data_IF_894828485106
#
_entry.id   IF_894828485106
#
_cell.length_a   1.000
_cell.length_b   1.000
_cell.length_c   1.000
_cell.angle_alpha   90.00
_cell.angle_beta   90.00
_cell.angle_gamma   90.00
#
_symmetry.space_group_name_H-M   'P 1'
#
loop_
_entity.id
_entity.type
_entity.pdbx_description
1 polymer ?
#
# COMPACT_ATOMS: atom_id res chain seq x y z
N UNK A 1 23.44 13.11 12.45
CA UNK A 1 23.18 12.74 11.37
C UNK A 1 22.76 10.99 11.15
N UNK A 2 21.46 10.80 11.33
CA UNK A 2 21.32 9.38 11.03
C UNK A 2 21.18 8.68 9.93
N UNK A 3 21.79 7.85 9.32
CA UNK A 3 21.74 6.69 8.80
C UNK A 3 20.25 5.56 8.90
N UNK A 4 19.67 5.24 8.57
CA UNK A 4 18.05 4.15 8.70
C UNK A 4 18.80 3.10 7.47
N UNK A 5 18.64 2.08 8.06
CA UNK A 5 18.04 1.00 7.17
C UNK A 5 16.93 1.20 6.74
N UNK A 6 16.35 1.25 5.73
CA UNK A 6 14.99 1.10 5.37
C UNK A 6 14.92 -0.36 5.24
N UNK A 7 13.46 -0.86 5.53
CA UNK A 7 13.28 -2.57 4.66
C UNK A 7 11.84 -2.29 4.33
N UNK A 8 11.29 -2.90 3.31
CA UNK A 8 10.00 -3.31 2.38
C UNK A 8 9.75 -4.43 2.26
N UNK A 9 8.44 -5.20 3.18
CA UNK A 9 8.66 -6.64 2.72
C UNK A 9 7.13 -6.63 2.21
N UNK A 10 7.72 -6.76 0.67
CA UNK A 10 5.77 -7.50 0.02
C UNK A 10 5.94 -8.77 0.03
N UNK A 11 4.95 -8.78 -0.46
CA UNK A 11 4.43 -10.32 -0.90
C UNK A 11 5.11 -11.34 -1.82
N UNK A 12 5.87 -10.51 -2.35
CA UNK A 12 6.44 -11.21 -3.81
C UNK A 12 8.21 -10.77 -3.63
N UNK A 13 8.58 -9.63 -3.02
CA UNK A 13 9.47 -8.76 -2.93
C UNK A 13 9.92 -8.37 -1.57
N UNK A 14 11.10 -8.54 -1.46
CA UNK A 14 11.89 -7.69 0.15
C UNK A 14 12.75 -6.68 -0.62
N UNK A 15 13.02 -5.44 -0.25
CA UNK A 15 13.53 -4.82 -0.51
C UNK A 15 14.37 -3.64 0.75
N UNK A 16 15.17 -3.47 0.92
CA UNK A 16 16.34 -3.42 1.74
C UNK A 16 17.37 -2.00 1.11
N UNK A 17 17.55 -0.89 1.81
CA UNK A 17 17.97 0.14 1.27
C UNK A 17 18.44 0.98 2.49
N UNK A 18 19.83 2.08 2.24
CA UNK A 18 19.79 2.41 3.78
C UNK A 18 20.00 4.58 2.94
N UNK A 19 18.75 4.92 3.76
CA UNK A 19 18.36 6.05 3.54
C UNK A 19 19.18 6.84 4.35
N UNK A 20 19.37 8.14 3.79
CA UNK A 20 19.74 9.20 4.60
C UNK A 20 18.81 10.13 5.04
N UNK A 21 18.56 10.05 6.84
CA UNK A 21 17.37 10.88 7.15
C UNK A 21 17.97 12.84 6.60
N UNK A 22 18.83 12.94 6.69
CA UNK A 22 18.71 14.34 6.47
C UNK A 22 18.19 14.69 5.29
N UNK A 23 18.62 13.90 3.82
CA UNK A 23 18.08 14.40 2.32
C UNK A 23 17.06 13.43 1.98
N UNK A 24 16.22 12.50 2.39
CA UNK A 24 15.76 11.20 2.12
C UNK A 24 16.12 10.55 1.40
N UNK A 25 17.28 10.32 0.63
CA UNK A 25 17.88 9.52 -0.45
C UNK A 25 18.50 8.27 0.08
N UNK A 26 17.93 7.48 -1.11
CA UNK A 26 18.83 5.87 -0.79
C UNK A 26 20.18 5.82 -1.51
N UNK A 27 20.90 5.84 -0.64
CA UNK A 27 21.94 5.54 -1.13
C UNK A 27 22.72 4.38 -1.41
N UNK A 28 22.09 3.02 -0.83
CA UNK A 28 22.47 1.92 -1.28
C UNK A 28 21.09 0.86 -1.42
N UNK A 29 20.96 0.20 -2.44
CA UNK A 29 19.86 -1.05 -2.19
C UNK A 29 19.76 -2.25 -2.73
N UNK A 30 19.34 -3.36 -2.27
CA UNK A 30 19.29 -4.56 -2.35
C UNK A 30 18.03 -5.24 -2.01
N UNK A 31 17.68 -6.11 -3.00
CA UNK A 31 16.29 -6.81 -3.04
C UNK A 31 16.28 -8.20 -3.75
N UNK A 32 15.29 -8.77 -2.78
CA UNK A 32 15.26 -10.70 -2.93
C UNK A 32 14.03 -11.05 -3.46
N UNK A 33 13.49 -11.93 -3.95
CA UNK A 33 12.07 -12.28 -3.90
C UNK A 33 11.70 -12.79 -2.51
N UNK A 34 10.70 -12.44 -2.07
CA UNK A 34 9.70 -13.12 -0.43
C UNK A 34 9.97 -14.43 -1.00
N UNK A 35 10.33 -15.32 0.07
CA UNK A 35 10.76 -16.59 0.55
C UNK A 35 9.21 -17.47 -0.08
N UNK A 36 8.99 -18.37 -0.64
CA UNK A 36 7.88 -18.92 -1.00
C UNK A 36 7.64 -19.61 0.17
N UNK A 37 8.20 -20.31 1.14
CA UNK A 37 7.99 -21.00 2.67
C UNK A 37 7.79 -19.69 3.26
N UNK A 38 6.11 -20.33 3.99
CA UNK A 38 6.10 -19.41 4.72
C UNK A 38 6.51 -19.72 6.26
N UNK A 39 7.60 -20.25 6.14
CA UNK A 39 8.09 -21.10 8.03
C UNK A 39 8.96 -19.69 8.35
N UNK A 40 8.35 -19.60 9.70
CA UNK A 40 9.32 -18.55 10.06
C UNK A 40 10.83 -18.12 9.97
N UNK A 41 11.51 -19.87 9.57
CA UNK A 41 12.77 -20.04 10.10
C UNK A 41 13.50 -19.75 8.81
N UNK A 42 13.43 -19.75 7.41
CA UNK A 42 13.33 -19.56 6.21
C UNK A 42 13.27 -18.22 6.07
N UNK A 43 12.19 -17.47 6.23
CA UNK A 43 12.35 -15.88 6.33
C UNK A 43 12.75 -15.07 7.52
N UNK A 44 13.66 -15.54 8.26
CA UNK A 44 14.14 -14.98 9.45
C UNK A 44 16.24 -15.17 8.35
N UNK A 45 16.35 -16.34 8.14
CA UNK A 45 17.49 -16.61 6.87
C UNK A 45 17.63 -15.63 6.14
N UNK A 46 16.51 -15.44 5.51
CA UNK A 46 16.15 -14.39 4.17
C UNK A 46 16.58 -13.02 4.49
N UNK A 47 15.63 -12.17 5.54
CA UNK A 47 15.96 -11.39 6.41
C UNK A 47 17.75 -10.86 6.64
N UNK A 48 18.10 -12.26 7.33
CA UNK A 48 19.40 -11.98 7.73
C UNK A 48 20.52 -11.87 6.87
N UNK A 49 20.36 -12.55 5.46
CA UNK A 49 21.18 -12.75 4.98
C UNK A 49 20.94 -11.18 3.86
N UNK A 50 19.94 -10.56 3.54
CA UNK A 50 19.46 -9.39 2.88
C UNK A 50 20.00 -8.04 3.93
N UNK A 51 20.04 -8.07 5.08
CA UNK A 51 20.28 -6.78 6.08
C UNK A 51 21.68 -6.68 6.41
N UNK A 52 22.63 -8.31 6.14
CA UNK A 52 23.67 -7.87 6.82
C UNK A 52 24.56 -6.77 6.50
N UNK A 53 24.51 -6.34 5.30
CA UNK A 53 25.75 -5.63 4.40
C UNK A 53 25.22 -4.47 5.09
N UNK A 54 24.64 -3.96 5.72
CA UNK A 54 23.57 -2.58 5.69
C UNK A 54 23.55 -2.22 7.04
N UNK A 55 24.09 -3.31 7.93
CA UNK A 55 24.17 -3.07 9.60
C UNK A 55 24.79 -1.89 10.19
N UNK A 56 26.47 -1.83 9.88
CA UNK A 56 27.34 -1.44 10.27
C UNK A 56 27.13 0.04 9.92
N UNK A 57 26.45 0.56 9.06
CA UNK A 57 26.36 2.01 8.48
C UNK A 57 24.92 2.45 8.73
N UNK A 58 23.74 1.30 9.61
CA UNK A 58 22.83 2.34 9.98
C UNK A 58 23.30 2.46 11.33
N UNK A 59 22.04 3.31 11.89
CA UNK A 59 22.04 3.55 13.08
C UNK A 59 20.48 3.10 13.72
N UNK A 60 19.41 2.40 13.05
CA UNK A 60 18.75 2.22 13.17
C UNK A 60 17.39 1.54 12.05
N UNK A 61 16.49 0.91 12.39
CA UNK A 61 15.77 0.20 10.91
C UNK A 61 14.45 0.41 10.82
N UNK A 62 13.88 0.99 9.49
CA UNK A 62 12.60 1.40 9.28
C UNK A 62 11.77 0.28 8.56
N UNK A 63 10.93 -0.78 8.95
CA UNK A 63 10.00 -1.37 8.06
C UNK A 63 8.96 -0.99 7.73
N UNK A 64 8.67 -0.58 6.30
CA UNK A 64 7.06 -1.06 5.50
C UNK A 64 6.96 -2.66 5.41
N UNK A 65 6.16 -3.42 5.88
CA UNK A 65 5.52 -4.18 5.63
C UNK A 65 3.80 -4.55 5.00
N UNK A 66 3.94 -5.38 4.20
CA UNK A 66 2.07 -6.00 3.96
C UNK A 66 1.55 -6.32 4.85
N UNK A 67 0.42 -6.26 5.05
CA UNK A 67 -0.38 -6.72 6.25
C UNK A 67 -0.75 -5.74 7.03
N UNK A 68 -0.77 -5.95 8.63
CA UNK A 68 -1.11 -5.02 9.62
C UNK A 68 -0.23 -5.85 10.66
N UNK A 69 0.49 -4.21 10.71
CA UNK A 69 1.42 -3.98 12.17
C UNK A 69 0.96 -3.94 13.45
N UNK A 70 1.19 -4.90 14.23
CA UNK A 70 0.33 -4.11 16.09
C UNK A 70 1.66 -4.89 16.68
N UNK A 71 2.21 -3.70 17.33
CA UNK A 71 3.46 -4.42 18.62
C UNK A 71 4.41 -4.50 17.81
N UNK A 72 4.71 -4.42 16.50
CA UNK A 72 6.13 -4.65 16.39
C UNK A 72 5.57 -6.59 15.73
N UNK A 73 4.32 -6.73 15.71
CA UNK A 73 3.82 -8.36 15.11
C UNK A 73 3.20 -8.39 14.17
N UNK A 74 3.57 -8.78 13.03
CA UNK A 74 2.98 -8.77 11.68
C UNK A 74 1.24 -9.82 11.72
N UNK A 75 0.73 -9.52 11.39
CA UNK A 75 -0.50 -10.00 10.70
C UNK A 75 -1.02 -9.25 9.55
N UNK A 76 -2.80 -10.34 9.37
CA UNK A 76 -3.44 -9.45 8.29
C UNK A 76 -4.49 -9.67 8.42
N UNK A 77 -5.61 -8.81 7.78
CA UNK A 77 -7.22 -9.24 7.90
C UNK A 77 -7.06 -10.83 7.64
N UNK A 78 -6.88 -11.30 6.59
CA UNK A 78 -6.95 -13.36 6.76
C UNK A 78 -5.74 -13.96 7.23
N UNK A 79 -5.59 -13.93 8.44
CA UNK A 79 -4.05 -14.47 8.94
C UNK A 79 -3.94 -15.70 7.95
N UNK A 80 -4.84 -16.20 7.88
CA UNK A 80 -4.09 -17.56 6.44
C UNK A 80 -3.16 -17.19 5.17
N UNK A 81 -3.60 -15.88 4.97
CA UNK A 81 -2.22 -15.12 3.48
C UNK A 81 -1.21 -15.63 4.26
N UNK A 82 -1.03 -15.06 5.27
CA UNK A 82 0.51 -15.02 5.96
C UNK A 82 1.00 -16.47 6.35
N UNK A 83 -0.25 -17.54 6.11
CA UNK A 83 0.18 -18.92 6.84
C UNK A 83 1.14 -19.00 8.02
N UNK A 84 2.59 -19.41 7.89
CA UNK A 84 3.25 -20.27 8.85
C UNK A 84 3.49 -18.52 9.47
N UNK A 85 3.97 -17.19 8.77
CA UNK A 85 4.70 -16.03 9.05
C UNK A 85 3.30 -15.13 10.07
N UNK A 86 2.11 -16.02 10.21
CA UNK A 86 1.04 -14.86 11.15
C UNK A 86 1.48 -15.09 12.62
N UNK A 87 1.40 -13.93 12.98
CA UNK A 87 1.60 -13.44 14.34
C UNK A 87 3.27 -13.30 14.41
N UNK A 88 4.20 -13.58 13.04
CA UNK A 88 5.58 -13.22 13.59
C UNK A 88 6.12 -12.24 13.80
N UNK A 89 6.95 -12.34 15.08
CA UNK A 89 7.20 -11.07 15.88
C UNK A 89 8.73 -10.68 14.66
N UNK A 90 8.45 -9.43 14.14
CA UNK A 90 9.22 -9.12 12.60
C UNK A 90 9.97 -8.00 13.19
N UNK A 91 9.46 -7.03 14.32
CA UNK A 91 10.33 -6.12 14.77
C UNK A 91 11.31 -7.06 16.09
N UNK A 92 11.18 -7.55 16.69
CA UNK A 92 11.83 -8.72 17.45
C UNK A 92 13.09 -9.11 16.50
N UNK A 93 12.85 -10.44 15.66
CA UNK A 93 13.24 -10.94 14.92
C UNK A 93 14.32 -9.54 13.85
N UNK A 94 13.83 -8.74 13.55
CA UNK A 94 15.20 -7.87 12.70
C UNK A 94 15.78 -7.32 13.83
N UNK A 95 15.70 -6.70 15.18
CA UNK A 95 16.48 -6.39 16.26
C UNK A 95 17.40 -7.38 16.65
N UNK A 96 16.75 -8.82 16.64
CA UNK A 96 17.71 -9.93 17.13
C UNK A 96 19.13 -9.70 15.62
N UNK A 97 18.26 -9.69 14.57
CA UNK A 97 19.32 -10.12 13.44
C UNK A 97 20.31 -8.62 13.51
N UNK A 98 20.00 -7.18 13.69
CA UNK A 98 21.05 -6.03 13.28
C UNK A 98 21.37 -5.70 14.90
N UNK A 99 20.83 -5.98 15.85
CA UNK A 99 21.25 -5.15 17.56
C UNK A 99 20.74 -3.46 17.23
N UNK A 100 19.89 -3.29 16.00
CA UNK A 100 20.08 -1.48 15.73
C UNK A 100 18.10 -1.59 16.10
N UNK A 101 17.74 -0.45 17.24
CA UNK A 101 16.63 -0.36 17.40
C UNK A 101 15.76 -0.29 15.72
N UNK A 102 14.51 -0.97 16.19
CA UNK A 102 13.75 -1.65 15.25
C UNK A 102 11.91 -1.04 14.93
N UNK A 103 11.86 -0.61 14.19
CA UNK A 103 10.47 0.17 13.60
C UNK A 103 9.96 -0.53 12.58
N UNK A 104 8.11 -0.59 12.71
CA UNK A 104 7.68 -1.03 11.80
C UNK A 104 6.39 -0.58 11.11
N UNK A 105 5.37 -0.40 10.26
CA UNK A 105 4.54 -0.31 9.97
C UNK A 105 3.79 -0.69 8.63
N UNK A 106 2.72 -0.62 8.31
CA UNK A 106 1.93 -0.89 7.06
C UNK A 106 2.70 0.11 6.10
N UNK A 107 2.89 -0.94 4.80
CA UNK A 107 3.43 -0.32 3.53
C UNK A 107 2.80 0.43 2.59
N UNK A 108 1.32 0.40 2.80
CA UNK A 108 0.23 1.76 2.36
C UNK A 108 0.64 2.38 3.10
N UNK A 109 0.30 2.75 4.22
CA UNK A 109 0.80 4.00 5.42
C UNK A 109 2.20 4.81 5.49
N UNK A 110 3.32 4.08 4.96
CA UNK A 110 4.61 4.06 4.30
C UNK A 110 4.75 5.00 3.31
N UNK A 111 3.98 4.48 2.00
CA UNK A 111 3.31 5.57 0.83
C UNK A 111 2.70 6.50 1.32
N UNK A 112 2.06 6.09 1.78
CA UNK A 112 0.90 7.35 2.02
C UNK A 112 1.81 8.63 2.62
N UNK A 113 2.65 8.36 3.74
CA UNK A 113 3.44 9.31 4.20
C UNK A 113 4.25 9.77 2.95
N UNK A 114 4.97 8.96 2.53
CA UNK A 114 6.20 9.72 1.30
C UNK A 114 5.01 10.87 0.45
N UNK A 115 4.29 9.97 -0.41
CA UNK A 115 2.92 10.94 -0.96
C UNK A 115 2.93 12.32 -0.54
N UNK A 116 2.41 12.33 0.50
CA UNK A 116 1.77 13.44 1.67
C UNK A 116 3.12 14.60 1.48
N UNK A 117 4.39 13.64 2.07
CA UNK A 117 5.61 15.24 2.43
C UNK A 117 6.13 14.86 0.94
N UNK A 118 5.95 14.38 -0.19
CA UNK A 118 6.36 15.04 -1.60
C UNK A 118 5.31 15.87 -2.38
N UNK A 119 4.31 16.52 -1.63
CA UNK A 119 2.90 17.11 -2.69
C UNK A 119 3.29 17.97 -1.36
N UNK A 120 3.94 18.56 0.19
CA UNK A 120 3.89 19.56 0.91
C UNK A 120 4.46 20.77 0.70
N UNK A 121 5.72 20.76 -0.33
CA UNK A 121 6.75 21.66 -0.02
C UNK A 121 5.66 22.84 -1.20
N UNK A 122 4.67 22.59 -2.05
CA UNK A 122 3.97 23.02 -2.92
C UNK A 122 2.43 23.09 -2.85
N UNK A 123 1.62 22.56 -1.98
CA UNK A 123 0.69 22.44 -1.76
C UNK A 123 -0.58 22.59 -0.44
N UNK A 124 -1.61 23.44 -0.40
CA UNK A 124 -2.27 23.35 0.65
C UNK A 124 -3.34 21.97 1.30
N UNK A 125 -2.51 20.87 0.82
CA UNK A 125 -2.92 19.43 1.62
C UNK A 125 -2.91 19.34 2.95
N UNK A 126 -3.99 19.00 3.69
CA UNK A 126 -4.27 18.44 4.86
C UNK A 126 -4.88 17.14 5.47
N UNK A 127 -5.89 16.98 4.61
CA UNK A 127 -6.56 15.78 4.56
C UNK A 127 -6.39 14.58 3.50
N UNK A 128 -5.46 14.17 3.47
CA UNK A 128 -4.70 12.92 2.32
C UNK A 128 -5.50 11.83 2.47
N UNK A 129 -6.04 11.04 1.08
CA UNK A 129 -5.87 9.40 1.44
C UNK A 129 -4.90 9.07 0.59
N UNK A 130 -3.80 8.12 0.36
CA UNK A 130 -3.41 7.73 -0.78
C UNK A 130 -4.27 6.27 -0.84
N UNK A 131 -4.38 5.89 -1.61
CA UNK A 131 -4.81 4.42 -2.50
C UNK A 131 -4.41 3.92 -3.33
N UNK A 132 -3.20 2.32 -3.25
CA UNK A 132 -2.87 1.55 -3.69
C UNK A 132 -4.10 0.32 -4.85
N UNK A 133 -4.21 0.27 -5.84
CA UNK A 133 -4.79 -0.43 -6.21
C UNK A 133 -3.69 -1.16 -7.51
N UNK A 134 -3.75 -2.57 -7.54
CA UNK A 134 -2.49 -3.40 -7.93
C UNK A 134 -3.74 -4.53 -7.63
N UNK A 135 -2.42 -6.16 -6.96
CA UNK A 135 -3.11 -7.26 -6.88
C UNK A 135 -4.73 -7.32 -6.13
N UNK A 136 -4.04 -6.23 -4.74
CA UNK A 136 -5.42 -5.81 -3.98
C UNK A 136 -5.72 -4.47 -4.10
N UNK A 137 -6.23 -3.96 -2.75
CA UNK A 137 -6.60 -2.43 -3.00
C UNK A 137 -6.11 -2.27 -1.33
N UNK A 138 -4.77 -1.23 -0.99
CA UNK A 138 -4.29 -0.82 0.51
C UNK A 138 -4.53 0.76 0.14
N UNK A 139 -4.30 1.08 1.54
CA UNK A 139 -4.51 2.63 1.39
C UNK A 139 -3.62 3.29 2.74
N UNK A 140 -3.35 4.31 3.05
CA UNK A 140 -3.03 5.13 3.81
C UNK A 140 -3.71 6.67 4.09
N UNK A 141 -3.74 7.33 5.35
CA UNK A 141 -4.52 7.93 5.97
C UNK A 141 -3.85 8.89 6.08
N UNK A 142 -3.66 10.63 5.87
CA UNK A 142 -2.76 11.55 6.29
C UNK A 142 -4.12 12.54 7.27
N UNK A 143 -4.33 12.55 8.27
CA UNK A 143 -5.23 13.73 8.52
C UNK A 143 -4.92 14.60 9.53
N UNK A 144 -5.10 15.87 9.42
CA UNK A 144 -4.30 17.00 9.90
C UNK A 144 -2.58 16.48 9.77
N UNK A 145 -2.98 16.79 8.88
CA UNK A 145 -1.30 16.63 8.49
C UNK A 145 -0.24 15.44 9.66
N UNK A 146 -1.11 14.65 9.70
CA UNK A 146 -1.03 13.34 10.92
C UNK A 146 -0.98 11.95 10.14
N UNK A 147 0.03 11.15 9.68
CA UNK A 147 -0.13 9.67 9.57
C UNK A 147 -1.20 9.18 10.88
N UNK A 148 -2.62 8.30 9.88
CA UNK A 148 -3.00 7.75 10.93
C UNK A 148 -2.70 6.44 11.19
N UNK A 149 -2.04 5.76 11.98
CA UNK A 149 -1.82 4.07 12.32
C UNK A 149 -2.90 3.57 13.15
N UNK A 150 -3.28 3.97 13.92
CA UNK A 150 -4.28 3.80 14.60
C UNK A 150 -3.78 2.93 15.85
N UNK A 151 -4.19 2.27 16.84
CA UNK A 151 -3.73 1.93 18.17
C UNK A 151 -3.74 0.44 18.09
N UNK A 152 -3.96 -0.45 16.45
CA UNK A 152 -4.05 -1.67 16.48
C UNK A 152 -3.38 -1.49 15.04
N UNK A 153 -2.40 -0.90 14.19
CA UNK A 153 -2.02 -0.68 12.95
C UNK A 153 -3.40 -0.77 11.90
N UNK A 154 -4.27 -0.96 12.36
CA UNK A 154 -5.47 -1.38 11.39
C UNK A 154 -5.84 -0.01 10.58
N UNK A 155 -5.81 1.68 10.68
CA UNK A 155 -6.29 2.74 9.99
C UNK A 155 -5.41 2.29 8.96
N UNK A 156 -6.50 2.73 7.86
CA UNK A 156 -6.23 3.16 6.10
C UNK A 156 -5.85 1.49 5.02
N UNK A 157 -6.83 0.39 6.26
CA UNK A 157 -7.35 -0.64 5.38
C UNK A 157 -8.75 -0.30 4.65
N UNK A 158 -8.97 0.90 3.71
CA UNK A 158 -9.77 1.03 2.90
C UNK A 158 -10.26 0.25 2.13
N UNK A 159 -9.77 -1.14 1.82
CA UNK A 159 -10.12 -2.28 0.62
C UNK A 159 -10.85 -3.31 1.06
N UNK A 160 -11.02 -3.02 2.35
CA UNK A 160 -12.11 -3.76 3.35
C UNK A 160 -13.33 -2.90 3.88
N UNK A 161 -13.74 -1.85 3.56
CA UNK A 161 -14.89 -1.28 3.30
C UNK A 161 -15.81 -1.67 2.65
N UNK A 162 -16.68 -1.55 2.34
CA UNK A 162 -17.52 -2.01 1.33
C UNK A 162 -18.60 -0.96 0.82
N UNK A 163 -18.00 -1.03 -0.53
CA UNK A 163 -19.33 -0.56 -1.93
C UNK A 163 -20.17 -1.05 -2.52
N UNK A 164 -20.56 -2.06 -2.59
CA UNK A 164 -21.96 -3.03 -2.61
C UNK A 164 -21.97 -4.25 -1.69
N UNK A 165 -23.03 -3.83 -1.05
CA UNK A 165 -23.32 -4.52 -0.06
C UNK A 165 -24.06 -5.88 -0.40
N UNK A 166 -24.73 -6.43 -1.94
CA UNK A 166 -24.55 -7.14 -2.38
C UNK A 166 -23.42 -8.21 -3.20
N UNK A 167 -22.36 -7.84 -2.85
CA UNK A 167 -20.86 -8.04 -3.97
C UNK A 167 -20.47 -9.33 -3.31
N UNK A 168 -19.31 -9.69 -3.99
CA UNK A 168 -18.92 -10.63 -3.51
C UNK A 168 -18.32 -11.06 -1.97
N UNK A 169 -18.01 -11.49 -1.71
CA UNK A 169 -17.47 -11.91 -0.64
C UNK A 169 -16.15 -12.00 -0.71
N UNK A 170 -15.08 -11.40 0.16
CA UNK A 170 -13.97 -11.11 0.31
C UNK A 170 -13.16 -12.10 0.78
N UNK A 171 -11.92 -11.91 0.44
CA UNK A 171 -10.64 -12.59 1.61
C UNK A 171 -10.78 -12.80 3.11
N UNK A 172 -11.20 -11.49 3.29
CA UNK A 172 -11.20 -11.29 4.87
C UNK A 172 -12.51 -11.80 5.61
N UNK A 173 -13.60 -12.13 5.14
CA UNK A 173 -14.89 -12.84 5.21
C UNK A 173 -16.20 -12.13 5.40
N UNK A 174 -15.64 -10.42 5.23
CA UNK A 174 -16.62 -9.64 4.75
C UNK A 174 -17.47 -9.45 3.35
N UNK A 175 -18.68 -9.41 3.17
CA UNK A 175 -19.37 -9.11 1.71
C UNK A 175 -19.45 -7.65 1.25
N UNK A 176 -18.81 -7.52 -0.04
CA UNK A 176 -19.26 -6.65 -0.66
C UNK A 176 -17.93 -5.42 -0.47
N UNK A 177 -16.48 -6.08 0.04
CA UNK A 177 -15.47 -5.32 0.42
C UNK A 177 -15.03 -4.48 -1.37
N UNK A 178 -14.40 -3.55 -1.51
CA UNK A 178 -14.42 -2.86 -2.79
C UNK A 178 -12.91 -3.36 -3.40
N UNK A 179 -12.11 -4.08 -2.82
CA UNK A 179 -11.30 -5.05 -3.09
C UNK A 179 -11.38 -6.32 -3.81
N UNK A 180 -12.40 -6.83 -3.60
CA UNK A 180 -13.47 -7.50 -4.59
C UNK A 180 -13.95 -7.18 -5.54
N UNK A 181 -13.99 -6.17 -5.78
CA UNK A 181 -14.87 -5.17 -6.98
C UNK A 181 -13.78 -4.83 -7.70
N UNK A 182 -12.95 -3.89 -6.96
CA UNK A 182 -11.96 -3.18 -7.64
C UNK A 182 -10.44 -3.48 -8.16
N UNK A 183 -9.90 -4.72 -7.43
CA UNK A 183 -8.42 -4.79 -7.69
C UNK A 183 -8.16 -4.94 -8.88
N UNK A 184 -7.25 -5.24 -9.08
CA UNK A 184 -6.41 -6.27 -10.41
C UNK A 184 -6.55 -7.54 -10.22
N UNK A 185 -6.85 -8.37 -9.04
CA UNK A 185 -7.58 -9.77 -8.84
C UNK A 185 -8.85 -10.03 -9.08
N UNK A 186 -9.84 -8.83 -8.62
CA UNK A 186 -11.59 -8.61 -8.78
C UNK A 186 -11.22 -8.27 -11.06
N UNK A 187 -10.50 -8.08 -11.38
CA UNK A 187 -10.66 -7.72 -12.49
C UNK A 187 -10.12 -8.66 -13.53
N UNK A 188 -8.90 -9.30 -13.12
CA UNK A 188 -9.13 -10.70 -13.58
C UNK A 188 -9.82 -11.89 -13.45
N UNK A 189 -10.74 -11.90 -12.13
CA UNK A 189 -11.18 -12.99 -12.09
C UNK A 189 -12.99 -12.69 -12.76
N UNK A 190 -13.24 -11.42 -13.16
CA UNK A 190 -14.39 -11.07 -14.22
C UNK A 190 -14.04 -11.43 -15.20
N UNK A 191 -12.79 -10.99 -16.59
CA UNK A 191 -12.36 -11.22 -17.25
C UNK A 191 -12.39 -12.88 -17.29
N UNK A 192 -11.90 -13.90 -16.64
CA UNK A 192 -12.13 -15.19 -16.76
C UNK A 192 -13.21 -15.62 -16.86
N UNK A 193 -14.14 -15.09 -15.82
CA UNK A 193 -15.48 -15.63 -16.26
C UNK A 193 -16.19 -15.06 -17.79
N UNK A 194 -15.73 -13.57 -17.95
CA UNK A 194 -16.08 -13.48 -19.61
C UNK A 194 -15.99 -14.05 -20.35
N UNK A 195 -14.42 -14.04 -20.40
CA UNK A 195 -13.85 -14.95 -21.60
C UNK A 195 -13.84 -16.65 -21.51
N UNK A 196 -14.29 -17.03 -20.91
CA UNK A 196 -14.22 -18.27 -20.47
C UNK A 196 -13.05 -18.82 -20.68
N UNK A 197 -12.01 -18.44 -19.82
CA UNK A 197 -10.15 -18.62 -19.80
C UNK A 197 -9.97 -18.25 -18.73
N UNK A 198 -8.46 -18.57 -18.08
CA UNK A 198 -7.98 -18.06 -17.48
C UNK A 198 -7.22 -16.64 -17.83
N UNK A 199 -7.44 -15.45 -16.94
CA UNK A 199 -6.91 -14.07 -16.97
C UNK A 199 -6.57 -13.30 -16.13
N UNK A 200 -5.90 -12.67 -16.25
CA UNK A 200 -4.65 -11.28 -15.01
C UNK A 200 -5.60 -10.49 -15.37
N UNK A 201 -5.55 -9.15 -14.14
CA UNK A 201 -6.04 -8.04 -14.30
C UNK A 201 -5.09 -7.20 -15.41
N UNK A 202 -3.63 -7.72 -15.45
CA UNK A 202 -3.09 -7.17 -16.65
C UNK A 202 -3.49 -7.21 -17.55
N UNK A 203 -3.69 -8.22 -18.30
CA UNK A 203 -4.15 -8.74 -19.33
C UNK A 203 -5.81 -8.59 -20.21
N UNK A 204 -6.78 -8.48 -18.51
CA UNK A 204 -7.76 -7.36 -19.40
C UNK A 204 -7.49 -6.51 -19.61
N UNK A 205 -6.96 -5.46 -18.72
CA UNK A 205 -6.15 -4.00 -19.24
C UNK A 205 -5.66 -3.86 -20.58
N UNK A 206 -4.96 -5.15 -20.84
CA UNK A 206 -4.40 -4.88 -21.99
C UNK A 206 -5.60 -5.43 -23.14
N UNK A 207 -6.62 -5.76 -23.19
CA UNK A 207 -7.70 -5.92 -23.96
C UNK A 207 -8.54 -4.54 -24.14
N UNK A 208 -8.85 -3.95 -23.11
CA UNK A 208 -9.23 -2.92 -23.31
C UNK A 208 -8.53 -1.45 -23.42
N UNK A 209 -7.13 -1.75 -23.72
CA UNK A 209 -6.42 -0.37 -24.46
C UNK A 209 -6.75 -1.04 -26.08
N UNK A 210 -6.82 -2.36 -26.59
CA UNK A 210 -7.25 -2.80 -28.15
C UNK A 210 -8.56 -2.93 -28.57
N UNK A 211 -9.37 -1.94 -27.33
CA UNK A 211 -10.59 -1.35 -28.00
C UNK A 211 -11.61 -2.64 -27.38
N UNK A 212 -11.15 -3.91 -27.00
CA UNK A 212 -12.43 -4.83 -26.18
C UNK A 212 -13.45 -3.69 -25.17
N UNK A 213 -14.67 -3.55 -25.90
CA UNK A 213 -15.68 -3.26 -25.43
C UNK A 213 -16.71 -3.61 -23.70
N UNK A 214 -16.10 -5.17 -23.98
CA UNK A 214 -16.32 -5.74 -22.20
C UNK A 214 -15.23 -5.75 -21.38
N UNK A 215 -14.02 -6.00 -21.77
CA UNK A 215 -12.76 -5.95 -20.97
C UNK A 215 -12.94 -4.13 -20.54
N UNK A 216 -13.39 -3.05 -21.52
CA UNK A 216 -13.57 -1.87 -21.04
C UNK A 216 -14.51 -1.72 -20.09
N UNK A 217 -15.40 -2.56 -20.15
CA UNK A 217 -16.71 -2.39 -19.11
C UNK A 217 -15.96 -3.21 -17.96
N UNK A 218 -15.69 -3.67 -17.96
CA UNK A 218 -14.54 -4.29 -16.42
C UNK A 218 -13.98 -3.12 -16.02
N UNK A 219 -12.95 -2.45 -16.19
CA UNK A 219 -12.15 -1.22 -16.20
C UNK A 219 -13.26 -0.41 -15.96
N UNK A 220 -14.09 0.25 -16.41
CA UNK A 220 -15.31 1.07 -15.59
C UNK A 220 -15.78 0.90 -14.67
N UNK A 221 -16.16 -0.81 -14.48
CA UNK A 221 -17.10 -0.77 -13.48
C UNK A 221 -16.00 -0.89 -11.99
N UNK A 222 -14.92 -1.29 -12.13
CA UNK A 222 -13.78 -0.61 -11.21
C UNK A 222 -13.78 0.18 -10.92
N UNK A 223 -13.25 1.40 -11.84
CA UNK A 223 -13.10 2.62 -11.72
C UNK A 223 -14.14 3.29 -10.66
N UNK A 224 -15.04 2.93 -11.51
CA UNK A 224 -16.56 3.59 -10.69
C UNK A 224 -16.74 3.13 -8.84
N UNK A 225 -16.55 2.27 -8.87
CA UNK A 225 -16.57 1.70 -7.60
C UNK A 225 -15.31 2.33 -6.41
N UNK A 226 -14.27 2.79 -7.24
CA UNK A 226 -13.63 3.29 -6.38
C UNK A 226 -13.33 4.65 -6.59
N UNK A 227 -14.26 5.60 -7.01
CA UNK A 227 -14.69 6.99 -7.26
C UNK A 227 -15.71 6.66 -5.84
N UNK A 228 -16.82 6.00 -5.87
CA UNK A 228 -17.77 5.57 -4.90
C UNK A 228 -16.93 5.80 -3.47
N UNK A 229 -15.88 4.58 -3.43
CA UNK A 229 -15.18 4.59 -2.13
C UNK A 229 -14.28 5.88 -1.75
N UNK A 230 -13.80 7.05 -2.55
CA UNK A 230 -13.55 8.06 -2.67
C UNK A 230 -14.63 9.21 -2.64
N UNK A 231 -15.84 8.97 -2.75
CA UNK A 231 -16.97 9.83 -2.13
C UNK A 231 -17.50 9.73 -0.93
N UNK A 232 -17.05 8.35 -0.84
CA UNK A 232 -17.65 7.93 1.11
C UNK A 232 -17.12 8.48 1.90
N UNK A 233 -15.26 8.27 1.65
CA UNK A 233 -14.51 8.45 2.39
C UNK A 233 -14.19 10.61 2.50
N UNK A 234 -14.66 11.10 1.74
CA UNK A 234 -14.40 12.53 1.39
C UNK A 234 -15.56 13.47 2.18
N UNK A 235 -16.70 12.65 2.11
CA UNK A 235 -17.59 13.37 3.31
C UNK A 235 -17.30 12.41 4.36
N UNK A 236 -17.07 11.57 4.72
CA UNK A 236 -16.82 11.27 6.13
C UNK A 236 -15.50 12.01 6.68
N UNK A 237 -14.59 12.29 6.22
CA UNK A 237 -13.10 12.59 6.62
C UNK A 237 -12.71 14.04 6.13
N UNK A 238 -13.34 14.55 5.08
CA UNK A 238 -13.18 15.87 4.74
C UNK A 238 -11.63 16.29 3.66
N UNK A 239 -11.48 15.24 3.03
CA UNK A 239 -10.56 14.88 1.96
C UNK A 239 -10.27 15.92 1.27
N UNK A 240 -9.23 16.69 1.06
CA UNK A 240 -9.22 17.11 0.14
C UNK A 240 -7.94 16.99 -0.95
N UNK A 241 -7.16 16.23 -0.69
CA UNK A 241 -6.48 15.31 -1.74
C UNK A 241 -6.50 13.91 -1.58
N UNK A 242 -6.86 12.98 -2.96
CA UNK A 242 -6.75 11.55 -3.06
C UNK A 242 -5.44 11.46 -3.91
N UNK A 243 -4.59 10.34 -3.72
CA UNK A 243 -3.33 10.51 -4.61
C UNK A 243 -3.44 8.61 -4.50
N UNK A 244 -3.53 8.19 -6.01
CA UNK A 244 -3.79 6.77 -6.79
C UNK A 244 -2.72 6.48 -7.14
N UNK A 245 -1.69 5.25 -6.58
CA UNK A 245 -1.06 4.34 -6.77
C UNK A 245 -1.48 2.84 -6.88
N UNK A 246 -0.15 2.31 -7.17
CA UNK A 246 0.16 0.96 -7.72
C UNK A 246 -0.14 0.40 -9.39
N UNK A 247 0.02 -0.99 -9.43
CA UNK A 247 -0.08 -1.05 -11.05
C UNK A 247 -1.31 -1.03 -11.69
N UNK A 248 -2.49 -1.25 -11.46
CA UNK A 248 -4.01 -1.03 -11.37
C UNK A 248 -4.29 0.70 -11.82
N UNK A 249 -3.78 1.20 -10.19
CA UNK A 249 -3.99 2.73 -10.50
C UNK A 249 -3.36 3.60 -11.18
N UNK A 250 -2.06 2.99 -11.66
CA UNK A 250 -1.22 3.88 -12.52
C UNK A 250 -1.27 3.37 -13.99
N UNK A 251 -2.41 2.77 -14.24
CA UNK A 251 -2.59 2.04 -15.52
C UNK A 251 -3.03 2.94 -16.70
N UNK A 252 -2.37 3.25 -17.84
CA UNK A 252 -3.21 4.25 -18.35
C UNK A 252 -4.48 4.28 -18.45
N UNK A 253 -5.33 5.78 -18.72
CA UNK A 253 -6.24 6.51 -18.56
C UNK A 253 -7.43 5.89 -17.29
N UNK A 254 -6.89 4.70 -16.29
CA UNK A 254 -7.74 4.85 -14.90
C UNK A 254 -8.17 5.83 -13.90
N UNK A 255 -6.70 7.09 -13.72
CA UNK A 255 -7.08 7.51 -13.08
C UNK A 255 -8.16 8.40 -13.61
N UNK A 256 -8.43 8.89 -15.17
CA UNK A 256 -9.39 10.17 -15.62
C UNK A 256 -10.56 9.09 -15.22
N UNK A 257 -10.67 7.52 -15.89
CA UNK A 257 -11.83 7.42 -15.31
C UNK A 257 -12.42 7.43 -14.05
N UNK A 258 -11.59 7.09 -13.31
CA UNK A 258 -11.92 7.39 -11.71
C UNK A 258 -12.62 8.92 -11.58
N UNK A 259 -11.67 9.89 -12.34
CA UNK A 259 -12.20 11.35 -12.20
C UNK A 259 -13.66 11.53 -12.80
N UNK A 260 -13.91 10.90 -13.92
CA UNK A 260 -14.71 11.14 -14.88
C UNK A 260 -16.33 10.59 -13.53
N UNK A 261 -16.19 9.39 -12.99
CA UNK A 261 -17.02 9.21 -12.23
C UNK A 261 -17.29 9.92 -11.16
N UNK A 262 -15.82 10.21 -10.49
CA UNK A 262 -16.75 11.31 -9.38
C UNK A 262 -17.22 12.76 -10.13
N UNK A 263 -16.47 12.81 -11.05
CA UNK A 263 -17.38 14.45 -11.47
C UNK A 263 -19.10 14.28 -11.64
N UNK A 264 -19.33 13.26 -11.68
CA UNK A 264 -20.62 12.85 -11.67
C UNK A 264 -21.67 12.98 -10.05
N UNK A 265 -20.88 13.30 -9.12
CA UNK A 265 -21.28 13.27 -7.96
C UNK A 265 -21.49 14.79 -7.28
N UNK A 266 -22.37 15.20 -6.30
CA UNK A 266 -22.18 16.44 -6.09
C UNK A 266 -20.98 17.15 -5.93
N UNK A 267 -19.98 18.17 -5.64
CA UNK A 267 -19.26 18.59 -5.48
C UNK A 267 -18.29 18.32 -4.27
N UNK A 268 -19.25 18.60 -2.72
CA UNK A 268 -19.02 18.02 -1.24
C UNK A 268 -18.05 16.27 -1.57
N UNK A 269 -18.04 15.93 -2.51
CA UNK A 269 -17.52 14.12 -2.91
C UNK A 269 -16.66 14.45 -3.24
N UNK A 270 -15.48 15.49 -4.02
CA UNK A 270 -14.89 15.48 -5.22
C UNK A 270 -13.81 16.35 -4.81
N UNK A 271 -12.53 15.14 -3.93
CA UNK A 271 -11.51 15.69 -3.64
C UNK A 271 -10.36 16.00 -4.80
N UNK A 272 -9.47 16.23 -4.86
CA UNK A 272 -8.42 16.55 -5.98
C UNK A 272 -7.50 15.36 -6.63
N UNK A 273 -8.02 14.75 -7.19
CA UNK A 273 -7.24 13.32 -7.41
C UNK A 273 -5.88 13.71 -8.04
N UNK A 274 -5.06 12.88 -7.62
CA UNK A 274 -3.24 13.06 -8.34
C UNK A 274 -3.27 11.48 -8.58
N UNK A 275 -1.98 10.91 -9.60
CA UNK A 275 -1.15 9.96 -9.56
C UNK A 275 -0.62 10.12 -8.88
N UNK A 276 0.04 9.33 -7.93
CA UNK A 276 1.58 8.70 -7.24
C UNK A 276 2.46 9.18 -8.38
N UNK A 277 3.61 9.88 -7.49
CA UNK A 277 5.10 10.13 -8.22
C UNK A 277 5.86 8.94 -7.80
N UNK A 278 5.47 8.25 -6.33
CA UNK A 278 6.57 7.79 -5.70
C UNK A 278 6.43 6.51 -6.62
N UNK A 279 7.56 5.93 -7.19
CA UNK A 279 7.98 4.79 -7.55
C UNK A 279 7.84 3.72 -6.65
N UNK A 280 8.24 2.46 -6.79
CA UNK A 280 8.56 1.57 -6.28
C UNK A 280 9.11 1.57 -4.83
N UNK A 281 10.10 2.80 -4.45
CA UNK A 281 10.92 2.95 -3.09
C UNK A 281 9.84 3.72 -1.92
N UNK A 282 8.83 3.74 -2.44
CA UNK A 282 7.79 4.96 -1.71
C UNK A 282 7.81 4.27 -0.09
N UNK A 283 7.20 3.09 0.21
CA UNK A 283 7.88 1.74 1.67
C UNK A 283 8.73 2.55 2.04
N UNK A 284 10.22 2.45 1.26
CA UNK A 284 11.34 2.36 2.43
C UNK A 284 11.95 4.24 2.65
N UNK A 285 11.27 5.22 1.74
CA UNK A 285 11.55 6.31 2.12
C UNK A 285 10.39 6.97 3.05
N UNK A 286 9.12 6.65 2.64
CA UNK A 286 8.05 6.84 3.71
C UNK A 286 8.33 6.46 5.09
N UNK A 287 8.65 5.51 5.53
CA UNK A 287 9.14 4.28 6.53
C UNK A 287 10.29 4.92 7.57
N UNK A 288 11.56 5.10 6.38
CA UNK A 288 12.38 5.77 7.01
C UNK A 288 12.26 7.10 7.71
N UNK A 289 11.32 8.32 6.87
CA UNK A 289 11.52 9.12 7.17
C UNK A 289 10.64 9.75 8.23
N UNK A 290 9.49 8.71 8.41
CA UNK A 290 8.26 8.88 9.06
C UNK A 290 9.21 8.70 11.09
N UNK A 291 9.98 7.66 10.56
CA UNK A 291 10.43 7.17 12.04
C UNK A 291 11.86 7.96 12.62
N UNK A 292 12.18 8.43 11.54
CA UNK A 292 13.30 9.65 11.97
C UNK A 292 12.59 10.57 12.59
N UNK A 293 11.53 10.99 12.63
CA UNK A 293 10.82 12.55 13.29
C UNK A 293 10.68 11.52 14.73
N UNK A 294 10.26 10.50 14.69
CA UNK A 294 9.64 9.92 15.86
C UNK A 294 11.30 10.01 16.84
N UNK A 295 12.11 9.94 16.70
CA UNK A 295 13.48 9.53 17.06
C UNK A 295 14.00 10.95 17.90
N UNK A 296 13.40 11.83 16.74
CA UNK A 296 14.06 13.30 16.94
C UNK A 296 13.35 13.93 18.36
N UNK A 297 11.88 13.00 18.45
CA UNK A 297 10.99 14.13 19.80
C UNK A 297 11.27 13.22 21.37
N UNK A 298 11.93 12.42 21.36
CA UNK A 298 12.09 11.51 22.60
C UNK A 298 13.29 11.76 22.94
#
# INVERSE_FOLDING_TARGET
MSVCLAVDIGGTKIAAALVDSATNHIVDRHQIVTPKSQHPAVFSAALASLLTPFIAPADFVAIASTGIINNGILTALNPANLGGLNRFELVDEIQHITKLPTYAMNDAQAAAWYEFISLTPNNNTHNMLFITISTGIGGGLVLNQQLQTGARGISGHIGHTVVDANGPVCGCGRQGCIEKVASGTAIGELGTALFKRPCTGQEVYQLALEGNSEALNIIHSSAAAVAELIANLTISLDLDTVVIGGSVGLAPHYCEYIQQYLNEKPELYRPRIIPAKSGGDAGLLGAAHWFARQESHT
#
